data_IF_885355776152
#
_entry.id   IF_885355776152
#
_cell.length_a   1.000
_cell.length_b   1.000
_cell.length_c   1.000
_cell.angle_alpha   90.00
_cell.angle_beta   90.00
_cell.angle_gamma   90.00
#
_symmetry.space_group_name_H-M   'P 1'
#
loop_
_entity.id
_entity.type
_entity.pdbx_description
1 polymer ?
#
# COMPACT_ATOMS: atom_id res chain seq x y z
N UNK A 1 6.04 -18.12 -10.50
CA UNK A 1 6.18 -16.82 -9.69
C UNK A 1 5.89 -16.76 -7.82
N UNK A 2 7.12 -16.83 -6.60
CA UNK A 2 6.65 -17.18 -5.69
C UNK A 2 5.21 -15.70 -4.66
N UNK A 3 4.77 -15.98 -4.16
CA UNK A 3 3.29 -14.79 -3.84
C UNK A 3 4.35 -13.81 -3.35
N UNK A 4 5.28 -13.85 -2.83
CA UNK A 4 5.79 -12.58 -1.89
C UNK A 4 6.95 -11.63 -2.98
N UNK A 5 7.19 -12.41 -3.74
CA UNK A 5 8.18 -11.41 -4.98
C UNK A 5 7.17 -10.70 -5.55
N UNK A 6 5.38 -11.52 -5.66
CA UNK A 6 4.45 -10.95 -6.56
C UNK A 6 4.08 -9.40 -5.57
N UNK A 7 3.83 -9.52 -3.98
CA UNK A 7 3.47 -8.42 -3.83
C UNK A 7 4.79 -7.12 -3.30
N UNK A 8 5.79 -7.86 -3.20
CA UNK A 8 7.02 -6.56 -3.16
C UNK A 8 6.95 -6.02 -4.55
N UNK A 9 6.70 -6.74 -5.95
CA UNK A 9 6.86 -6.16 -6.99
C UNK A 9 5.73 -4.90 -7.12
N UNK A 10 4.69 -5.56 -6.19
CA UNK A 10 2.70 -4.59 -6.59
C UNK A 10 3.62 -3.44 -5.68
N UNK A 11 3.74 -3.54 -4.96
CA UNK A 11 4.46 -2.66 -3.65
C UNK A 11 5.52 -1.54 -4.38
N UNK A 12 6.29 -2.22 -4.99
CA UNK A 12 7.26 -1.43 -5.74
C UNK A 12 6.16 -0.10 -6.89
N UNK A 13 5.52 -1.10 -7.70
CA UNK A 13 5.04 -0.14 -9.11
C UNK A 13 3.97 1.11 -8.14
N UNK A 14 3.39 0.50 -6.78
CA UNK A 14 2.09 1.46 -5.96
C UNK A 14 3.21 2.48 -5.82
N UNK A 15 4.39 2.61 -4.92
CA UNK A 15 5.05 3.48 -4.50
C UNK A 15 5.85 4.27 -6.09
N UNK A 16 6.24 3.60 -7.08
CA UNK A 16 6.76 4.43 -8.28
C UNK A 16 5.91 5.28 -9.10
N UNK A 17 4.22 4.89 -9.01
CA UNK A 17 3.06 5.83 -9.23
C UNK A 17 3.02 6.72 -8.77
N UNK A 18 2.96 6.28 -7.27
CA UNK A 18 2.88 7.35 -5.87
C UNK A 18 3.78 8.75 -5.96
N UNK A 19 4.87 8.24 -6.63
CA UNK A 19 6.25 9.40 -6.97
C UNK A 19 5.47 10.16 -7.96
N UNK A 20 5.55 9.60 -9.57
CA UNK A 20 4.61 10.37 -10.27
C UNK A 20 3.81 11.02 -9.51
N UNK A 21 2.79 10.89 -9.32
CA UNK A 21 1.46 11.17 -8.45
C UNK A 21 2.14 12.84 -7.88
N UNK A 22 2.95 12.32 -6.56
CA UNK A 22 3.68 13.51 -6.03
C UNK A 22 4.54 14.51 -7.34
N UNK A 23 5.15 14.34 -8.32
CA UNK A 23 5.48 15.34 -8.99
C UNK A 23 4.40 16.04 -9.90
N UNK A 24 3.33 15.51 -10.13
CA UNK A 24 1.74 16.27 -10.91
C UNK A 24 1.26 16.87 -9.82
N UNK A 25 1.94 17.12 -8.59
CA UNK A 25 0.82 17.48 -7.35
C UNK A 25 -0.53 16.94 -6.85
N UNK A 26 -0.85 16.05 -7.81
CA UNK A 26 -2.34 15.03 -7.16
C UNK A 26 -1.61 14.24 -5.93
N UNK A 27 -2.06 14.91 -4.25
CA UNK A 27 -1.33 14.51 -3.26
C UNK A 27 -2.58 13.51 -2.92
N UNK A 28 -3.84 13.65 -3.38
CA UNK A 28 -5.03 12.40 -2.90
C UNK A 28 -4.53 11.40 -3.43
N UNK A 29 -4.28 11.34 -4.93
CA UNK A 29 -3.56 9.91 -5.56
C UNK A 29 -2.20 9.76 -5.30
N UNK A 30 -1.62 10.30 -4.71
CA UNK A 30 -0.57 9.69 -4.50
C UNK A 30 -0.78 9.34 -2.96
N UNK A 31 -1.02 10.03 -1.82
CA UNK A 31 -1.94 9.51 -0.77
C UNK A 31 -1.98 7.90 -0.94
N UNK A 32 -3.24 7.66 -1.80
CA UNK A 32 -4.02 6.13 -1.99
C UNK A 32 -2.64 5.31 -2.10
N UNK A 33 -2.00 6.15 -3.43
CA UNK A 33 -0.86 4.79 -4.15
C UNK A 33 -0.19 4.32 -2.87
N UNK A 34 0.43 5.27 -2.25
CA UNK A 34 1.44 5.24 -0.72
C UNK A 34 1.05 4.69 0.23
N UNK A 35 -0.25 4.34 0.37
CA UNK A 35 -0.99 3.36 1.24
C UNK A 35 -0.92 2.31 0.73
N UNK A 36 -1.64 1.70 -0.20
CA UNK A 36 -1.39 0.75 -1.22
C UNK A 36 -0.16 -0.22 -1.08
N UNK A 37 0.83 0.50 -1.73
CA UNK A 37 2.17 0.12 -2.11
C UNK A 37 2.83 -0.59 -0.43
N UNK A 38 2.63 0.30 0.58
CA UNK A 38 3.11 0.31 2.05
C UNK A 38 2.40 -1.20 2.29
N UNK A 39 0.91 -1.23 2.53
CA UNK A 39 0.54 -2.48 2.05
C UNK A 39 0.66 -3.35 2.10
N UNK A 40 1.03 -3.59 1.06
CA UNK A 40 1.89 -4.55 0.34
C UNK A 40 3.20 -5.09 0.79
N UNK A 41 3.50 -3.96 0.78
CA UNK A 41 5.12 -4.22 1.69
C UNK A 41 5.21 -4.92 2.96
N UNK A 42 4.21 -4.11 4.28
CA UNK A 42 4.06 -4.76 5.25
C UNK A 42 3.50 -6.21 5.20
N UNK A 43 2.55 -6.63 4.40
CA UNK A 43 2.41 -7.44 3.80
C UNK A 43 3.17 -8.93 3.56
N UNK A 44 4.43 -8.16 2.66
CA UNK A 44 4.90 -9.33 1.79
C UNK A 44 5.96 -9.33 3.59
N UNK A 45 6.56 -8.83 4.66
CA UNK A 45 7.50 -8.79 5.68
C UNK A 45 6.59 -9.31 6.47
N UNK A 46 5.73 -9.92 6.60
CA UNK A 46 4.37 -11.11 7.91
C UNK A 46 5.35 -12.07 7.40
N UNK A 47 5.63 -12.38 6.18
CA UNK A 47 5.98 -13.80 5.35
C UNK A 47 7.68 -14.07 5.69
N UNK A 48 8.46 -13.13 5.96
CA UNK A 48 10.17 -12.86 5.98
C UNK A 48 10.11 -13.89 7.35
N UNK A 49 10.71 -15.35 7.53
CA UNK A 49 11.59 -16.00 8.34
C UNK A 49 12.06 -15.09 9.64
N UNK A 50 12.78 -14.39 9.15
CA UNK A 50 13.98 -12.76 10.42
C UNK A 50 12.56 -12.53 11.72
N UNK A 51 11.18 -11.90 10.88
CA UNK A 51 9.84 -10.79 11.12
C UNK A 51 9.35 -12.09 11.71
N UNK A 52 9.14 -13.14 12.37
CA UNK A 52 8.26 -13.56 12.80
C UNK A 52 7.78 -13.71 14.15
N UNK A 53 8.82 -12.89 14.90
CA UNK A 53 8.30 -12.67 16.38
C UNK A 53 7.36 -10.83 16.41
N UNK A 54 7.49 -10.34 15.24
CA UNK A 54 6.90 -9.25 14.70
C UNK A 54 5.71 -9.23 13.60
N UNK A 55 5.68 -10.94 13.57
CA UNK A 55 4.08 -10.77 12.95
C UNK A 55 2.87 -10.20 13.20
N UNK A 56 2.35 -10.20 14.41
CA UNK A 56 1.24 -9.77 15.22
C UNK A 56 1.27 -8.11 14.65
N UNK A 57 2.02 -7.04 15.02
CA UNK A 57 2.32 -6.27 14.57
C UNK A 57 2.06 -5.58 13.32
N UNK A 58 3.05 -6.75 12.28
CA UNK A 58 2.90 -6.60 11.50
C UNK A 58 1.54 -7.02 10.47
N UNK A 59 0.65 -7.53 10.93
CA UNK A 59 -0.65 -7.92 10.41
C UNK A 59 -1.47 -6.77 10.68
N UNK A 60 -1.44 -6.16 12.00
CA UNK A 60 -2.41 -4.89 11.99
C UNK A 60 -2.40 -4.02 11.36
N UNK A 61 -0.66 -3.35 11.36
CA UNK A 61 -0.88 -2.86 10.27
C UNK A 61 -0.70 -2.88 9.17
N UNK A 62 -0.68 -4.08 8.12
CA UNK A 62 -1.30 -4.31 6.90
C UNK A 62 -2.54 -4.10 6.70
N UNK A 63 -3.58 -4.21 7.74
CA UNK A 63 -5.15 -4.69 7.76
C UNK A 63 -5.54 -2.66 8.28
N UNK A 64 -4.64 -1.54 9.15
CA UNK A 64 -5.24 -0.42 8.90
C UNK A 64 -5.03 0.31 7.31
N UNK A 65 -3.48 0.06 7.16
CA UNK A 65 -3.23 0.11 5.75
C UNK A 65 -4.15 -0.05 4.30
N UNK A 66 -4.94 -0.98 4.78
CA UNK A 66 -5.62 -1.79 3.11
C UNK A 66 -7.12 -0.92 3.83
N UNK A 67 -7.59 -0.85 4.99
CA UNK A 67 -8.58 0.01 5.53
C UNK A 67 -8.56 1.80 4.81
N UNK A 68 -7.37 2.19 5.18
CA UNK A 68 -7.34 3.35 5.15
C UNK A 68 -7.15 3.44 3.44
N UNK A 69 -6.42 2.95 2.67
CA UNK A 69 -6.62 2.75 1.35
C UNK A 69 -7.84 2.77 0.50
N UNK A 70 -8.84 1.49 1.36
CA UNK A 70 -10.47 1.71 0.55
C UNK A 70 -10.68 2.76 1.56
N UNK A 71 -10.45 3.78 2.07
CA UNK A 71 -11.60 5.32 2.66
C UNK A 71 -10.89 5.91 1.82
N UNK A 72 -9.54 5.90 1.19
CA UNK A 72 -9.34 6.90 0.64
C UNK A 72 -9.76 6.47 -0.88
N UNK A 73 -9.80 5.62 -1.47
CA UNK A 73 -10.30 5.17 -3.14
C UNK A 73 -11.79 5.53 -2.75
N UNK A 74 -12.44 5.20 -1.98
CA UNK A 74 -14.24 6.14 -2.14
C UNK A 74 -13.98 7.53 -1.83
N UNK A 75 -13.44 7.95 -1.05
CA UNK A 75 -13.15 9.26 -1.02
C UNK A 75 -12.72 9.68 -2.37
N UNK A 76 -11.54 9.33 -2.94
CA UNK A 76 -10.86 10.06 -4.88
C UNK A 76 -12.23 9.50 -5.18
N UNK A 77 -13.39 8.04 -5.65
CA UNK A 77 -14.40 8.49 -6.21
C UNK A 77 -15.54 9.35 -6.06
N UNK A 78 -16.05 9.63 -5.02
CA UNK A 78 -16.41 10.99 -5.19
C UNK A 78 -16.13 12.18 -5.11
N UNK A 79 -14.88 12.25 -5.16
CA UNK A 79 -14.67 13.83 -5.29
C UNK A 79 -13.73 14.57 -6.73
N UNK A 80 -13.34 13.09 -7.13
CA UNK A 80 -12.49 13.22 -8.34
C UNK A 80 -13.21 12.50 -9.43
N UNK A 81 -14.64 11.74 -8.99
CA UNK A 81 -15.00 11.46 -10.39
C UNK A 81 -16.32 11.47 -10.64
N UNK A 82 -17.11 11.70 -9.04
CA UNK A 82 -18.48 12.12 -9.10
C UNK A 82 -18.98 13.57 -8.45
#
# INVERSE_FOLDING_TARGET
MNSQVRQYLFGLIFIGVGCYQLYINDMLEFSLYACAGSAFIFNALTAEPRLVSYKKPLVIITWVLIMATALLFFYLLRYKFF
#
